data_IF_211179415454
#
_entry.id   IF_211179415454
#
_cell.length_a   1.000
_cell.length_b   1.000
_cell.length_c   1.000
_cell.angle_alpha   90.00
_cell.angle_beta   90.00
_cell.angle_gamma   90.00
#
_symmetry.space_group_name_H-M   'P 1'
#
loop_
_entity.id
_entity.type
_entity.pdbx_description
1 polymer ?
#
# COMPACT_ATOMS: atom_id res chain seq x y z
N UNK A 1 36.33 3.69 14.76
CA UNK A 1 36.24 4.60 15.60
C UNK A 1 35.19 5.82 14.96
N UNK A 2 34.58 6.69 16.15
CA UNK A 2 34.20 7.71 16.43
C UNK A 2 34.85 9.09 16.54
N UNK A 3 34.57 9.78 16.39
CA UNK A 3 34.88 11.61 16.32
C UNK A 3 33.54 12.61 15.98
N UNK A 4 33.25 12.93 16.88
CA UNK A 4 31.99 13.90 17.68
C UNK A 4 32.47 15.34 18.03
N UNK A 5 31.41 15.92 17.38
CA UNK A 5 31.83 17.35 18.32
C UNK A 5 30.88 17.84 18.75
N UNK A 6 30.34 18.76 19.75
CA UNK A 6 28.92 19.46 20.10
C UNK A 6 28.41 20.23 18.82
N UNK A 7 27.16 20.21 17.98
CA UNK A 7 26.88 20.96 17.01
C UNK A 7 27.24 20.78 15.80
N UNK A 8 28.19 19.92 15.30
CA UNK A 8 28.47 19.47 13.99
C UNK A 8 28.84 18.23 13.66
N UNK A 9 27.86 17.33 14.50
CA UNK A 9 27.65 16.13 14.57
C UNK A 9 28.27 14.98 15.11
N UNK A 10 28.41 13.98 14.58
CA UNK A 10 29.22 12.74 14.88
C UNK A 10 29.44 11.94 13.35
N UNK A 11 30.79 11.47 13.38
CA UNK A 11 31.43 10.85 12.43
C UNK A 11 31.91 9.20 12.98
N UNK A 12 30.73 8.20 12.35
CA UNK A 12 31.39 6.83 12.78
C UNK A 12 32.53 6.23 11.62
N UNK A 13 33.34 5.83 11.91
CA UNK A 13 34.06 4.13 10.82
C UNK A 13 34.31 2.95 11.68
N UNK A 14 33.78 2.40 10.95
CA UNK A 14 34.09 0.88 10.80
C UNK A 14 35.22 0.37 9.92
N UNK A 15 35.98 -0.55 10.26
CA UNK A 15 36.83 -1.40 9.42
C UNK A 15 36.24 -2.33 8.93
N UNK A 16 36.06 -2.87 7.95
CA UNK A 16 35.63 -4.08 7.70
C UNK A 16 37.10 -5.15 7.45
N UNK A 17 37.28 -5.83 8.30
CA UNK A 17 38.70 -6.74 7.32
C UNK A 17 37.92 -7.54 6.57
N UNK A 18 39.01 -8.10 5.53
CA UNK A 18 38.66 -8.66 4.23
C UNK A 18 38.29 -8.12 2.72
N UNK A 19 37.68 -6.91 2.82
CA UNK A 19 37.33 -6.15 1.85
C UNK A 19 38.74 -5.53 1.02
N UNK A 20 38.50 -6.19 -0.06
CA UNK A 20 40.05 -6.21 -1.01
C UNK A 20 39.59 -4.86 -1.70
N UNK A 21 39.61 -3.77 -1.51
CA UNK A 21 40.57 -2.45 -2.15
C UNK A 21 40.21 -2.28 -3.70
N UNK A 22 40.90 -3.93 -4.19
CA UNK A 22 40.87 -4.10 -5.54
C UNK A 22 39.66 -4.65 -6.22
N UNK A 23 38.59 -5.38 -5.25
CA UNK A 23 37.25 -5.98 -5.93
C UNK A 23 36.26 -4.47 -6.18
N UNK A 24 36.09 -3.61 -5.04
CA UNK A 24 35.63 -2.01 -5.42
C UNK A 24 36.15 -1.56 -6.62
N UNK A 25 37.04 -1.81 -6.73
CA UNK A 25 37.51 -0.70 -8.05
C UNK A 25 36.96 -1.35 -9.21
N UNK A 26 36.51 -2.66 -9.07
CA UNK A 26 36.94 -3.35 -10.11
C UNK A 26 35.35 -3.37 -10.76
N UNK A 27 34.52 -3.15 -10.30
CA UNK A 27 33.40 -2.50 -10.20
C UNK A 27 32.86 -1.24 -10.85
N UNK A 28 32.88 -1.39 -12.26
CA UNK A 28 32.21 -0.57 -13.04
C UNK A 28 30.97 0.04 -12.65
N UNK A 29 30.57 1.31 -12.51
CA UNK A 29 29.44 2.08 -12.70
C UNK A 29 28.46 1.63 -13.63
N UNK A 30 28.49 1.15 -14.75
CA UNK A 30 27.67 0.59 -15.63
C UNK A 30 27.19 -0.90 -15.29
N UNK A 31 28.45 -1.61 -15.30
CA UNK A 31 27.93 -3.09 -14.49
C UNK A 31 26.88 -2.95 -13.07
N UNK A 32 26.63 -1.79 -13.01
CA UNK A 32 25.53 -1.53 -11.63
C UNK A 32 23.90 -0.83 -12.63
N UNK A 33 24.54 -0.13 -13.30
CA UNK A 33 23.64 0.56 -14.45
C UNK A 33 22.82 -0.80 -15.44
N UNK A 34 23.68 -1.89 -15.64
CA UNK A 34 23.26 -2.64 -17.42
C UNK A 34 22.60 -3.54 -17.21
N UNK A 35 21.86 -3.96 -16.19
CA UNK A 35 20.33 -4.84 -16.34
C UNK A 35 19.32 -3.90 -16.66
N UNK A 36 19.33 -2.48 -16.55
CA UNK A 36 17.80 -1.57 -17.23
C UNK A 36 17.90 -1.49 -18.63
N UNK A 37 18.41 -1.83 -19.33
CA UNK A 37 18.04 -1.85 -20.71
C UNK A 37 17.71 -3.08 -21.31
N UNK A 38 16.64 -2.96 -22.22
CA UNK A 38 16.24 -4.28 -22.85
C UNK A 38 15.88 -5.50 -21.96
N UNK A 39 14.64 -5.65 -21.57
CA UNK A 39 13.27 -6.07 -21.77
C UNK A 39 12.65 -5.35 -21.12
N UNK A 40 11.74 -4.54 -22.02
CA UNK A 40 10.50 -3.75 -21.87
C UNK A 40 9.62 -5.50 -21.54
N UNK A 41 9.38 -6.13 -20.68
CA UNK A 41 8.90 -7.08 -20.14
C UNK A 41 6.88 -6.66 -20.62
N UNK A 42 6.88 -7.18 -21.88
CA UNK A 42 5.04 -6.77 -22.41
C UNK A 42 4.75 -7.52 -20.74
N UNK A 43 4.99 -8.25 -20.18
CA UNK A 43 3.87 -8.79 -19.36
C UNK A 43 4.13 -8.58 -17.91
N UNK A 44 4.22 -6.97 -17.67
CA UNK A 44 4.60 -6.14 -16.10
C UNK A 44 2.89 -6.33 -15.42
N UNK A 45 2.70 -6.95 -14.64
CA UNK A 45 1.18 -6.75 -13.72
C UNK A 45 0.77 -5.05 -13.53
N UNK A 46 -0.34 -5.06 -14.30
CA UNK A 46 -1.09 -3.73 -14.11
C UNK A 46 -1.88 -3.40 -12.59
N UNK A 47 -1.95 -2.64 -12.33
CA UNK A 47 -2.80 -2.04 -11.13
C UNK A 47 -3.64 -1.00 -11.50
N UNK A 48 -4.90 -0.57 -11.22
CA UNK A 48 -6.12 0.13 -11.43
C UNK A 48 -5.99 1.05 -9.90
N UNK A 49 -5.69 2.23 -10.69
CA UNK A 49 -5.88 3.38 -9.43
C UNK A 49 -7.30 4.28 -9.83
N UNK A 50 -8.19 4.28 -8.71
CA UNK A 50 -9.19 4.87 -8.43
C UNK A 50 -8.92 5.71 -7.84
N UNK A 51 -8.54 7.25 -7.85
CA UNK A 51 -8.34 8.43 -6.78
C UNK A 51 -9.25 9.48 -7.73
N UNK A 52 -9.36 10.70 -7.43
CA UNK A 52 -9.85 11.56 -7.84
C UNK A 52 -8.92 13.23 -7.41
N UNK A 53 -8.06 12.78 -6.76
CA UNK A 53 -7.02 13.76 -6.42
C UNK A 53 -5.46 13.12 -7.53
N UNK A 54 -4.77 14.12 -7.89
CA UNK A 54 -4.31 14.50 -8.53
C UNK A 54 -2.56 14.29 -8.07
N UNK A 55 -2.29 14.56 -6.91
CA UNK A 55 -1.20 14.43 -6.43
C UNK A 55 -0.66 13.17 -5.33
N UNK A 56 -1.92 12.62 -5.05
CA UNK A 56 -2.05 11.09 -4.85
C UNK A 56 -1.97 9.82 -5.83
N UNK A 57 -2.38 10.09 -7.26
CA UNK A 57 -2.48 9.52 -8.34
C UNK A 57 -0.83 9.95 -8.49
N UNK A 58 -0.17 10.67 -8.80
CA UNK A 58 1.20 10.84 -8.73
C UNK A 58 2.02 9.99 -7.81
N UNK A 59 1.64 10.42 -6.36
CA UNK A 59 2.60 9.66 -5.45
C UNK A 59 2.78 7.94 -5.57
N UNK A 60 0.97 7.12 -5.46
CA UNK A 60 1.24 5.91 -5.53
C UNK A 60 1.38 5.54 -6.97
N UNK A 61 1.09 6.09 -8.32
CA UNK A 61 1.57 6.01 -9.82
C UNK A 61 2.96 6.04 -9.34
N UNK A 62 3.81 6.54 -8.71
CA UNK A 62 5.69 6.96 -9.03
C UNK A 62 5.52 5.34 -8.44
N UNK A 63 5.58 5.48 -7.26
CA UNK A 63 5.77 4.45 -6.35
C UNK A 63 5.40 3.20 -7.27
N UNK A 64 4.61 2.69 -7.69
CA UNK A 64 3.95 1.37 -8.40
C UNK A 64 5.00 1.46 -10.05
N UNK A 65 4.88 2.47 -10.62
CA UNK A 65 5.79 2.05 -11.50
C UNK A 65 7.49 2.22 -11.08
N UNK A 66 8.03 2.89 -10.14
CA UNK A 66 9.73 2.40 -9.76
C UNK A 66 9.45 0.62 -9.18
N UNK A 67 8.48 0.39 -8.56
CA UNK A 67 8.14 -1.37 -8.45
C UNK A 67 7.74 -2.33 -9.96
N UNK A 68 7.65 -1.62 -10.81
CA UNK A 68 7.13 -2.76 -12.21
C UNK A 68 5.91 -2.82 -12.24
N UNK A 69 5.12 -2.17 -11.86
CA UNK A 69 3.75 -2.44 -12.46
C UNK A 69 3.40 -1.08 -13.38
N UNK A 70 2.82 -1.51 -14.28
CA UNK A 70 1.67 -1.11 -14.97
C UNK A 70 0.79 -0.19 -14.34
N UNK A 71 0.50 0.76 -14.52
CA UNK A 71 -1.24 1.76 -13.95
C UNK A 71 -2.09 2.45 -14.83
N UNK A 72 -3.43 2.05 -14.30
CA UNK A 72 -4.35 3.13 -15.26
C UNK A 72 -5.16 3.28 -14.20
N UNK A 73 -5.41 4.73 -14.53
CA UNK A 73 -5.80 6.12 -13.69
C UNK A 73 -7.33 6.22 -14.07
N UNK A 74 -8.10 5.91 -12.98
CA UNK A 74 -9.29 6.64 -13.37
C UNK A 74 -10.10 7.53 -12.35
N UNK A 75 -10.56 8.60 -12.34
CA UNK A 75 -10.77 9.49 -11.37
C UNK A 75 -12.00 9.32 -10.74
N UNK A 76 -13.05 8.05 -11.15
CA UNK A 76 -14.46 7.36 -10.30
C UNK A 76 -14.52 6.18 -11.08
N UNK A 77 -15.16 5.33 -10.40
CA UNK A 77 -15.12 3.94 -10.49
C UNK A 77 -15.87 3.41 -10.75
N UNK A 78 -16.95 3.84 -11.51
CA UNK A 78 -18.06 3.77 -12.80
C UNK A 78 -16.76 3.34 -13.82
N UNK A 79 -16.01 4.03 -14.57
CA UNK A 79 -14.86 3.40 -15.63
C UNK A 79 -14.09 2.51 -15.14
N UNK A 80 -13.89 2.38 -13.98
CA UNK A 80 -13.25 0.97 -13.36
C UNK A 80 -13.88 0.22 -13.37
N UNK A 81 -14.91 -0.38 -13.08
CA UNK A 81 -15.62 -1.32 -13.22
C UNK A 81 -16.14 -1.62 -14.65
N UNK A 82 -16.02 -0.35 -15.68
CA UNK A 82 -15.92 -1.14 -17.45
C UNK A 82 -15.23 -1.89 -17.58
N UNK A 83 -13.77 -1.27 -17.22
CA UNK A 83 -12.32 -1.89 -17.28
C UNK A 83 -12.83 -3.51 -17.20
N UNK A 84 -12.36 -3.67 -15.53
CA UNK A 84 -12.83 -4.81 -15.10
C UNK A 84 -12.86 -5.80 -15.92
N UNK A 85 -14.45 -5.65 -16.45
CA UNK A 85 -15.18 -6.77 -17.35
C UNK A 85 -14.68 -7.00 -18.26
N UNK A 86 -13.29 -6.30 -19.12
CA UNK A 86 -12.51 -6.70 -20.31
C UNK A 86 -11.40 -7.17 -19.94
N UNK A 87 -10.73 -6.49 -18.96
CA UNK A 87 -9.47 -6.85 -18.90
C UNK A 87 -9.10 -6.70 -16.90
N UNK A 88 -8.15 -7.89 -16.98
CA UNK A 88 -8.16 -8.34 -15.31
C UNK A 88 -6.64 -7.28 -15.16
N UNK A 89 -6.98 -6.90 -13.82
CA UNK A 89 -5.90 -6.18 -12.90
C UNK A 89 -5.32 -6.87 -12.15
N UNK A 90 -3.77 -6.59 -11.72
CA UNK A 90 -3.71 -7.77 -10.80
C UNK A 90 -3.97 -7.35 -9.68
N UNK A 91 -4.23 -5.92 -9.27
CA UNK A 91 -5.15 -5.20 -7.82
C UNK A 91 -5.75 -3.87 -8.15
N UNK A 92 -6.98 -3.45 -7.51
CA UNK A 92 -7.22 -2.34 -7.57
C UNK A 92 -7.00 -1.71 -6.47
N UNK A 93 -6.71 -0.25 -6.38
CA UNK A 93 -6.64 0.93 -5.35
C UNK A 93 -7.34 1.68 -5.22
N UNK A 94 -8.40 2.05 -4.55
CA UNK A 94 -10.08 3.10 -4.70
C UNK A 94 -9.98 3.83 -3.43
N UNK A 95 -9.82 5.32 -3.56
CA UNK A 95 -9.82 6.41 -2.68
C UNK A 95 -11.10 6.33 -2.01
N UNK A 96 -11.37 6.63 -0.83
CA UNK A 96 -12.94 6.68 0.05
C UNK A 96 -13.89 7.97 -0.27
N UNK A 97 -12.55 8.90 -1.41
CA UNK A 97 -13.20 10.27 -1.94
C UNK A 97 -13.86 10.17 -3.08
N UNK A 98 -13.85 8.69 -3.69
CA UNK A 98 -14.60 8.95 -4.77
C UNK A 98 -15.81 9.37 -5.08
N UNK A 99 -16.37 10.47 -6.32
CA UNK A 99 -17.90 10.85 -6.68
C UNK A 99 -18.70 10.19 -7.08
N UNK A 100 -18.63 9.45 -7.67
CA UNK A 100 -19.15 9.08 -8.86
C UNK A 100 -20.24 7.56 -8.25
N UNK A 101 -19.46 6.94 -7.67
CA UNK A 101 -20.15 5.71 -6.67
C UNK A 101 -18.85 5.30 -5.78
N UNK A 102 -19.39 4.76 -4.35
CA UNK A 102 -18.52 5.10 -2.98
C UNK A 102 -17.64 3.18 -3.39
N UNK A 103 -16.65 3.68 -2.92
CA UNK A 103 -15.78 2.13 -2.43
C UNK A 103 -16.68 0.73 -2.35
N UNK A 104 -17.44 0.86 -1.27
CA UNK A 104 -18.23 0.13 -0.64
C UNK A 104 -19.36 -0.23 -1.76
N UNK A 105 -19.94 -0.01 -2.49
CA UNK A 105 -20.96 0.06 -3.71
C UNK A 105 -19.76 -0.79 -5.09
N UNK A 106 -18.56 -0.30 -5.06
CA UNK A 106 -17.56 -0.40 -6.01
C UNK A 106 -17.54 -2.20 -6.00
N UNK A 107 -17.08 -2.49 -4.53
CA UNK A 107 -16.86 -4.02 -4.57
C UNK A 107 -18.12 -4.81 -4.12
N UNK A 108 -19.14 -4.12 -4.12
CA UNK A 108 -20.65 -4.86 -4.28
C UNK A 108 -20.99 -5.12 -5.55
N UNK A 109 -20.65 -4.03 -6.69
CA UNK A 109 -21.40 -4.13 -7.91
C UNK A 109 -19.68 -5.06 -8.76
N UNK A 110 -18.70 -5.22 -8.61
CA UNK A 110 -17.44 -5.42 -8.69
C UNK A 110 -17.53 -7.24 -8.86
N UNK A 111 -18.67 -7.75 -9.04
CA UNK A 111 -19.17 -9.24 -8.94
C UNK A 111 -17.86 -9.63 -9.80
N UNK A 112 -17.21 -9.53 -10.70
CA UNK A 112 -16.10 -10.06 -11.52
C UNK A 112 -14.69 -9.70 -10.23
N UNK A 113 -14.45 -8.89 -9.82
CA UNK A 113 -13.51 -8.93 -8.56
C UNK A 113 -13.58 -10.12 -7.65
N UNK A 114 -14.79 -10.01 -7.17
CA UNK A 114 -14.83 -11.50 -6.40
C UNK A 114 -14.56 -12.38 -6.57
N UNK A 115 -14.82 -12.94 -7.94
CA UNK A 115 -14.73 -14.27 -8.75
C UNK A 115 -13.18 -14.33 -9.46
N UNK A 116 -12.46 -13.34 -9.36
CA UNK A 116 -11.09 -13.73 -10.28
C UNK A 116 -10.42 -13.42 -8.80
N UNK A 117 -10.67 -13.00 -7.72
CA UNK A 117 -9.70 -12.97 -6.41
C UNK A 117 -9.12 -11.30 -6.91
N UNK A 118 -9.51 -11.01 -7.45
CA UNK A 118 -8.83 -9.25 -7.34
C UNK A 118 -8.31 -8.45 -6.80
N UNK A 119 -7.46 -8.62 -5.61
CA UNK A 119 -7.34 -7.54 -4.70
C UNK A 119 -7.80 -6.27 -4.37
N UNK A 120 -8.51 -5.69 -3.91
CA UNK A 120 -9.10 -4.29 -4.11
C UNK A 120 -8.02 -3.93 -2.45
N UNK A 121 -7.67 -2.90 -2.28
CA UNK A 121 -7.30 -1.71 -1.57
C UNK A 121 -8.23 -0.48 -1.25
N UNK A 122 -8.78 -0.45 -0.56
CA UNK A 122 -9.46 0.64 0.29
C UNK A 122 -8.40 1.88 1.00
N UNK A 123 -8.40 2.82 0.07
CA UNK A 123 -6.97 4.00 1.01
C UNK A 123 -8.13 5.30 1.00
N UNK A 124 -8.01 6.06 2.51
CA UNK A 124 -8.47 7.18 2.76
C UNK A 124 -7.37 7.94 3.05
N UNK A 125 -7.39 9.31 2.37
CA UNK A 125 -6.35 10.52 2.26
C UNK A 125 -7.30 11.69 2.66
N UNK A 126 -6.89 12.62 3.30
CA UNK A 126 -7.32 13.90 3.78
C UNK A 126 -6.17 14.69 3.51
N UNK A 127 -5.80 15.38 2.31
CA UNK A 127 -4.72 16.30 2.43
C UNK A 127 -4.66 17.32 2.97
N UNK A 128 -5.55 18.12 3.16
CA UNK A 128 -5.78 19.38 4.06
C UNK A 128 -5.15 18.70 5.72
N UNK A 129 -5.50 17.53 5.95
CA UNK A 129 -4.75 17.21 7.65
C UNK A 129 -3.79 16.69 7.36
N UNK A 130 -3.00 16.23 6.20
CA UNK A 130 -1.69 15.14 6.06
C UNK A 130 -2.15 14.19 6.41
N UNK A 131 -3.44 13.44 6.54
CA UNK A 131 -3.44 12.24 6.91
C UNK A 131 -3.75 11.31 5.68
N UNK A 132 -3.39 9.93 6.04
CA UNK A 132 -3.84 8.65 4.90
C UNK A 132 -3.50 7.49 5.92
N UNK A 133 -4.54 6.49 5.44
CA UNK A 133 -4.70 5.57 6.02
C UNK A 133 -5.37 4.22 5.07
N UNK A 134 -4.24 3.18 4.86
CA UNK A 134 -4.96 1.85 3.57
C UNK A 134 -5.36 0.94 4.78
N UNK A 135 -6.55 0.69 4.01
CA UNK A 135 -7.44 -0.69 4.84
C UNK A 135 -6.59 -1.99 4.37
N UNK A 136 -5.62 -2.44 5.23
CA UNK A 136 -5.41 -3.75 5.14
C UNK A 136 -6.40 -5.00 5.27
N UNK A 137 -7.36 -5.18 4.63
CA UNK A 137 -8.80 -5.98 4.31
C UNK A 137 -8.04 -7.23 3.18
N UNK A 138 -8.34 -8.14 3.31
CA UNK A 138 -7.97 -9.38 2.84
C UNK A 138 -8.78 -9.27 1.94
N UNK A 139 -9.97 -9.25 1.88
CA UNK A 139 -10.94 -9.51 0.93
C UNK A 139 -12.48 -8.60 1.44
N UNK A 140 -13.05 -8.20 0.40
CA UNK A 140 -14.66 -7.94 0.44
C UNK A 140 -15.55 -8.71 0.26
N UNK A 141 -16.25 -9.52 1.33
CA UNK A 141 -17.63 -10.37 0.73
C UNK A 141 -18.76 -9.64 0.69
N UNK A 142 -19.68 -10.52 -0.05
CA UNK A 142 -21.02 -10.15 0.46
C UNK A 142 -21.55 -10.96 1.66
N UNK A 143 -22.58 -10.74 1.94
CA UNK A 143 -23.36 -11.46 3.34
C UNK A 143 -24.41 -12.51 2.59
N UNK A 144 -23.77 -13.58 2.66
CA UNK A 144 -25.07 -14.59 2.04
C UNK A 144 -25.58 -15.20 3.08
N UNK A 145 -27.07 -15.83 3.08
CA UNK A 145 -26.99 -16.81 4.18
C UNK A 145 -26.98 -18.32 3.90
N UNK A 146 -26.01 -18.53 3.75
CA UNK A 146 -25.39 -20.11 3.14
C UNK A 146 -24.12 -19.79 2.41
N UNK A 147 -22.70 -19.72 3.19
CA UNK A 147 -21.24 -19.42 2.74
C UNK A 147 -20.37 -20.28 2.06
N UNK A 148 -20.27 -20.29 0.91
CA UNK A 148 -19.46 -21.05 0.50
C UNK A 148 -18.03 -21.20 0.75
N UNK A 149 -16.84 -21.28 1.77
CA UNK A 149 -15.36 -21.19 2.10
C UNK A 149 -14.85 -21.18 1.08
N UNK A 150 -14.97 -22.11 -0.18
CA UNK A 150 -13.93 -22.40 -1.29
C UNK A 150 -14.59 -21.53 -2.40
N UNK A 151 -14.79 -21.12 -2.68
CA UNK A 151 -15.68 -19.66 -3.53
C UNK A 151 -15.18 -18.84 -2.97
N UNK A 152 -15.35 -18.27 -1.99
CA UNK A 152 -15.28 -16.82 -0.99
C UNK A 152 -13.76 -16.79 -0.66
N UNK A 153 -13.06 -17.64 -0.31
CA UNK A 153 -11.66 -17.49 0.55
C UNK A 153 -10.81 -18.03 -1.05
N UNK A 154 -10.94 -18.63 -1.99
CA UNK A 154 -9.89 -19.12 -3.14
C UNK A 154 -9.21 -20.85 -2.64
N UNK A 155 -9.49 -20.94 -3.40
CA UNK A 155 -8.45 -22.31 -3.28
C UNK A 155 -7.13 -22.63 -3.23
N UNK A 156 -6.64 -21.53 -3.15
CA UNK A 156 -4.64 -21.15 -2.73
C UNK A 156 -4.25 -20.90 -1.40
N UNK A 157 -5.27 -20.22 -0.34
CA UNK A 157 -5.44 -20.20 0.88
C UNK A 157 -6.40 -20.63 1.56
N UNK A 158 -5.32 -21.65 2.76
CA UNK A 158 -6.22 -22.64 3.78
C UNK A 158 -6.03 -21.79 5.16
N UNK A 159 -6.96 -21.47 5.01
CA UNK A 159 -7.59 -20.98 6.62
C UNK A 159 -8.17 -22.31 7.52
N UNK A 160 -7.52 -22.46 8.56
CA UNK A 160 -7.99 -23.17 9.64
C UNK A 160 -9.31 -23.02 9.96
N UNK A 161 -8.68 -22.08 11.05
CA UNK A 161 -9.05 -21.40 12.36
C UNK A 161 -10.43 -20.42 11.57
N UNK A 162 -11.81 -19.94 11.34
CA UNK A 162 -12.21 -18.78 10.39
C UNK A 162 -13.43 -18.17 11.82
N UNK A 163 -12.72 -17.32 11.99
CA UNK A 163 -14.01 -16.74 13.35
C UNK A 163 -14.58 -15.40 12.14
N UNK A 164 -16.15 -15.70 12.23
CA UNK A 164 -17.05 -14.72 11.50
C UNK A 164 -17.78 -13.90 13.13
N UNK A 165 -17.30 -12.26 12.77
CA UNK A 165 -18.42 -11.47 13.95
C UNK A 165 -19.36 -11.00 12.65
N UNK A 166 -20.27 -11.62 12.66
CA UNK A 166 -21.83 -11.95 12.32
C UNK A 166 -22.44 -13.01 12.45
N UNK A 167 -23.67 -12.55 12.41
CA UNK A 167 -25.03 -13.59 12.90
C UNK A 167 -24.43 -15.38 11.96
N UNK A 168 -24.94 -16.46 12.96
CA UNK A 168 -24.86 -17.76 12.91
C UNK A 168 -25.37 -18.04 11.53
N UNK A 169 -24.70 -19.08 10.61
CA UNK A 169 -25.39 -19.48 9.43
C UNK A 169 -24.82 -20.35 8.82
N UNK A 170 -25.60 -21.03 7.43
CA UNK A 170 -25.15 -22.62 7.07
C UNK A 170 -23.41 -22.45 6.35
N UNK A 171 -22.28 -23.19 6.71
CA UNK A 171 -21.17 -23.07 6.01
C UNK A 171 -21.29 -23.81 5.19
N UNK A 172 -20.90 -23.98 3.81
CA UNK A 172 -20.84 -24.98 2.88
C UNK A 172 -19.35 -25.14 2.55
N UNK A 173 -19.09 -26.35 2.16
CA UNK A 173 -17.92 -26.79 1.58
C UNK A 173 -16.48 -26.71 2.39
N UNK A 174 -16.84 -26.84 3.72
CA UNK A 174 -16.12 -26.72 4.94
C UNK A 174 -14.89 -28.29 4.62
N UNK A 175 -13.64 -28.01 4.46
CA UNK A 175 -12.97 -29.67 4.85
C UNK A 175 -12.56 -29.94 6.68
N UNK A 176 -12.44 -30.92 6.41
CA UNK A 176 -12.63 -31.70 7.70
C UNK A 176 -11.78 -31.02 8.75
N UNK A 177 -10.57 -30.24 8.33
CA UNK A 177 -9.72 -29.56 9.39
C UNK A 177 -10.10 -27.97 9.37
N UNK A 178 -11.03 -27.41 8.91
CA UNK A 178 -11.83 -25.84 9.56
C UNK A 178 -12.76 -26.41 10.32
N UNK A 179 -12.51 -25.26 11.27
CA UNK A 179 -13.63 -24.88 12.17
C UNK A 179 -14.06 -23.33 12.15
N UNK A 180 -15.16 -23.24 12.16
CA UNK A 180 -15.56 -22.03 12.21
C UNK A 180 -16.40 -21.54 13.57
N UNK A 181 -16.22 -20.73 14.15
CA UNK A 181 -16.85 -19.81 14.84
C UNK A 181 -17.47 -18.53 14.84
N UNK A 182 -18.57 -18.65 15.65
CA UNK A 182 -19.47 -17.26 15.02
C UNK A 182 -20.15 -16.40 15.99
N UNK A 183 -19.36 -14.92 16.39
CA UNK A 183 -19.65 -14.23 17.75
C UNK A 183 -20.75 -13.04 16.84
N UNK A 184 -21.83 -12.85 17.93
CA UNK A 184 -22.78 -11.91 16.73
C UNK A 184 -22.82 -10.36 17.95
N UNK A 185 -21.75 -10.16 18.11
CA UNK A 185 -21.32 -9.00 18.94
C UNK A 185 -19.90 -8.51 19.07
N UNK A 186 -19.52 -7.06 19.12
CA UNK A 186 -18.48 -6.21 18.93
C UNK A 186 -18.00 -6.24 20.56
N UNK A 187 -18.39 -6.71 21.48
CA UNK A 187 -18.22 -6.15 22.91
C UNK A 187 -16.97 -6.74 23.49
N UNK A 188 -15.85 -6.11 24.29
CA UNK A 188 -14.55 -5.26 24.26
C UNK A 188 -13.68 -6.45 24.55
N UNK A 189 -12.72 -5.66 24.19
CA UNK A 189 -11.05 -5.29 24.13
C UNK A 189 -10.77 -6.81 24.76
N UNK A 190 -11.04 -6.26 25.86
CA UNK A 190 -10.71 -7.72 26.86
C UNK A 190 -10.43 -9.33 26.24
N UNK A 191 -11.06 -9.40 25.75
CA UNK A 191 -10.35 -10.77 25.24
C UNK A 191 -9.73 -10.61 23.76
N UNK A 192 -9.48 -9.54 23.19
CA UNK A 192 -9.11 -9.37 21.72
C UNK A 192 -7.72 -10.36 21.58
N UNK A 193 -7.01 -10.82 22.66
CA UNK A 193 -5.75 -11.68 22.22
C UNK A 193 -5.94 -12.99 22.04
N UNK A 194 -6.93 -13.44 22.43
CA UNK A 194 -7.95 -14.83 22.44
C UNK A 194 -7.75 -15.28 21.15
N UNK A 195 -8.00 -14.31 20.26
CA UNK A 195 -8.22 -14.38 19.14
C UNK A 195 -7.17 -14.60 18.44
N UNK A 196 -5.73 -14.52 18.54
CA UNK A 196 -4.44 -14.96 17.86
C UNK A 196 -4.66 -16.73 17.57
N UNK A 197 -5.52 -17.06 17.98
CA UNK A 197 -6.34 -18.82 17.78
C UNK A 197 -6.50 -18.84 16.08
N UNK A 198 -7.05 -18.08 15.85
CA UNK A 198 -7.78 -17.87 14.50
C UNK A 198 -6.56 -17.55 13.26
N UNK A 199 -6.76 -18.28 12.20
CA UNK A 199 -5.95 -17.57 10.75
C UNK A 199 -6.75 -16.60 9.87
N UNK A 200 -8.23 -16.33 10.63
CA UNK A 200 -8.85 -15.93 9.35
C UNK A 200 -10.39 -15.14 10.51
N UNK A 201 -10.22 -13.34 10.00
CA UNK A 201 -11.34 -13.04 10.79
C UNK A 201 -12.18 -12.61 9.76
N UNK A 202 -13.73 -12.87 10.01
CA UNK A 202 -14.22 -12.32 8.80
C UNK A 202 -15.32 -11.34 9.91
N UNK A 203 -15.47 -9.84 9.44
CA UNK A 203 -16.20 -8.95 10.08
C UNK A 203 -17.34 -8.13 9.01
N UNK A 204 -18.59 -8.27 9.38
CA UNK A 204 -19.07 -7.84 9.24
C UNK A 204 -19.53 -6.35 9.12
N UNK A 205 -19.39 -5.47 8.29
CA UNK A 205 -19.44 -3.96 8.86
C UNK A 205 -20.12 -3.51 8.75
N UNK A 206 -21.91 -3.74 8.27
CA UNK A 206 -23.17 -3.02 8.12
C UNK A 206 -23.79 -3.24 9.81
N UNK A 207 -23.44 -4.18 10.47
CA UNK A 207 -24.47 -4.79 11.54
C UNK A 207 -24.15 -4.04 12.60
N UNK A 208 -24.76 -3.68 13.75
CA UNK A 208 -24.31 -2.99 14.82
C UNK A 208 -23.93 -1.53 14.81
N UNK A 209 -25.03 -1.04 13.87
CA UNK A 209 -24.39 0.15 13.70
C UNK A 209 -22.87 0.67 13.43
N UNK A 210 -22.52 -0.28 12.26
CA UNK A 210 -21.17 -0.03 11.49
C UNK A 210 -20.11 -0.22 12.99
N UNK A 211 -20.15 -0.80 13.72
CA UNK A 211 -19.32 -0.88 14.97
C UNK A 211 -18.44 -2.06 14.48
N UNK A 212 -18.09 -2.77 13.39
CA UNK A 212 -17.84 -3.72 12.84
C UNK A 212 -15.86 -2.38 12.30
N UNK A 213 -16.01 -1.51 11.66
CA UNK A 213 -15.14 -0.40 11.07
C UNK A 213 -14.04 -0.52 12.53
N UNK A 214 -14.61 -0.17 13.79
CA UNK A 214 -14.06 0.35 15.16
C UNK A 214 -13.22 -0.86 15.90
N UNK A 215 -13.82 -2.37 15.46
CA UNK A 215 -13.27 -3.51 15.56
C UNK A 215 -12.17 -3.48 14.67
N UNK A 216 -12.20 -3.55 13.77
CA UNK A 216 -11.04 -3.30 12.60
C UNK A 216 -10.07 -2.69 13.33
N UNK A 217 -10.17 -1.47 13.68
CA UNK A 217 -9.02 -0.45 14.17
C UNK A 217 -8.31 -0.98 15.30
N UNK A 218 -9.16 -1.52 16.00
CA UNK A 218 -8.72 -2.41 17.63
C UNK A 218 -7.95 -3.58 17.10
N UNK A 219 -8.49 -3.90 16.45
CA UNK A 219 -7.25 -5.70 16.01
C UNK A 219 -6.33 -5.01 15.58
N UNK A 220 -6.40 -4.51 14.28
CA UNK A 220 -5.23 -3.68 13.88
C UNK A 220 -4.03 -2.95 14.67
N UNK A 221 -4.73 -2.29 15.90
CA UNK A 221 -3.36 -1.73 16.73
C UNK A 221 -2.98 -2.89 17.61
N UNK A 222 -3.57 -4.28 17.91
CA UNK A 222 -3.25 -4.92 18.95
C UNK A 222 -2.31 -5.95 18.27
N UNK A 223 -0.77 -5.82 18.82
CA UNK A 223 0.04 -6.34 18.46
C UNK A 223 -0.16 -8.03 18.12
N UNK A 224 -1.11 -8.85 18.76
CA UNK A 224 -1.42 -9.98 18.27
C UNK A 224 -1.94 -10.77 17.36
N UNK A 225 -3.23 -9.47 16.63
CA UNK A 225 -4.40 -9.64 16.19
C UNK A 225 -3.80 -8.76 14.72
N UNK A 226 -3.10 -7.85 14.60
CA UNK A 226 -2.66 -7.01 13.79
C UNK A 226 -2.35 -7.80 12.41
N UNK A 227 -1.39 -9.17 12.74
CA UNK A 227 -1.26 -9.58 11.20
C UNK A 227 -2.62 -10.85 10.78
N UNK A 228 -3.38 -10.77 11.50
CA UNK A 228 -4.19 -11.92 11.39
C UNK A 228 -5.07 -11.28 10.01
N UNK A 229 -5.41 -12.10 8.85
CA UNK A 229 -5.79 -11.50 7.64
C UNK A 229 -7.32 -11.34 8.32
N UNK A 230 -8.21 -10.26 7.66
CA UNK A 230 -9.19 -9.73 8.26
C UNK A 230 -10.05 -9.74 6.72
N UNK A 231 -11.47 -9.91 6.36
CA UNK A 231 -12.32 -9.80 5.57
C UNK A 231 -13.03 -9.24 5.79
N UNK A 232 -13.90 -8.01 5.15
CA UNK A 232 -15.16 -7.41 5.32
C UNK A 232 -16.06 -8.19 4.77
N UNK A 233 -17.24 -8.12 5.13
CA UNK A 233 -18.64 -9.31 4.81
C UNK A 233 -19.21 -7.86 5.05
N UNK A 234 -20.09 -7.08 3.86
CA UNK A 234 -21.05 -5.88 3.16
C UNK A 234 -22.31 -7.07 3.28
N UNK A 235 -23.11 -6.21 3.49
CA UNK A 235 -25.09 -6.90 3.44
C UNK A 235 -24.87 -6.60 1.70
N UNK A 236 -25.62 -7.74 1.01
CA UNK A 236 -26.29 -7.58 -0.20
C UNK A 236 -26.50 -6.23 -0.80
N UNK A 237 -27.33 -5.04 0.10
CA UNK A 237 -27.88 -3.63 -0.47
C UNK A 237 -27.51 -2.99 0.81
N UNK A 238 -27.00 -2.05 0.33
CA UNK A 238 -26.47 -0.76 1.49
C UNK A 238 -27.39 0.56 0.76
N UNK A 239 -28.26 0.91 1.81
CA UNK A 239 -29.17 2.57 1.27
C UNK A 239 -27.91 3.12 1.37
N UNK A 240 -28.70 4.35 0.75
CA UNK A 240 -27.13 5.22 0.59
C UNK A 240 -27.08 6.22 2.05
N UNK A 241 -27.74 5.77 2.90
CA UNK A 241 -27.99 5.95 4.50
C UNK A 241 -26.36 5.35 5.01
N UNK A 242 -26.69 4.15 4.66
CA UNK A 242 -25.53 3.10 5.53
C UNK A 242 -24.43 3.56 4.70
N UNK A 243 -24.63 3.41 3.44
CA UNK A 243 -23.10 4.16 2.61
C UNK A 243 -22.51 5.70 2.87
N UNK A 244 -23.29 6.62 3.62
CA UNK A 244 -22.52 7.44 4.19
C UNK A 244 -22.01 7.03 5.69
N UNK A 245 -22.73 6.31 6.68
CA UNK A 245 -22.76 6.48 7.44
C UNK A 245 -21.39 5.41 7.79
N UNK A 246 -21.07 4.51 7.26
CA UNK A 246 -19.61 3.66 6.96
C UNK A 246 -18.54 4.50 6.15
N UNK A 247 -19.18 5.32 5.27
CA UNK A 247 -18.08 5.98 4.77
C UNK A 247 -17.34 7.44 5.82
N UNK A 248 -18.14 7.83 6.78
CA UNK A 248 -17.87 8.24 7.55
C UNK A 248 -16.98 8.08 8.57
N UNK A 249 -17.68 7.02 8.95
CA UNK A 249 -17.24 5.90 10.26
C UNK A 249 -15.70 6.12 9.99
N UNK A 250 -14.99 5.29 8.94
CA UNK A 250 -14.02 5.16 8.21
C UNK A 250 -13.20 6.47 8.18
N UNK A 251 -13.53 7.44 7.84
CA UNK A 251 -12.63 9.05 7.64
C UNK A 251 -12.40 9.28 9.46
N UNK A 252 -13.54 8.92 10.02
CA UNK A 252 -13.13 9.39 11.53
C UNK A 252 -12.07 8.85 12.04
N UNK A 253 -11.91 7.43 11.79
CA UNK A 253 -11.44 6.92 12.54
C UNK A 253 -9.90 6.64 11.65
N UNK A 254 -9.86 6.99 10.49
CA UNK A 254 -8.46 6.99 9.57
C UNK A 254 -7.68 8.25 10.49
N UNK A 255 -8.79 9.46 10.65
CA UNK A 255 -8.00 11.06 11.01
C UNK A 255 -7.35 10.82 12.42
N UNK A 256 -8.30 9.51 13.09
CA UNK A 256 -7.97 9.71 14.52
C UNK A 256 -6.19 8.90 15.03
N UNK A 257 -6.49 8.00 13.94
CA UNK A 257 -5.10 6.82 13.71
C UNK A 257 -3.90 7.72 13.04
N UNK A 258 -4.27 9.04 12.50
CA UNK A 258 -3.25 10.16 12.47
C UNK A 258 -1.82 9.90 11.42
N UNK A 259 -2.19 8.88 10.77
CA UNK A 259 -0.83 8.42 10.20
C UNK A 259 -0.74 8.94 8.70
N UNK A 260 0.70 9.50 8.38
CA UNK A 260 1.17 10.06 7.43
C UNK A 260 0.36 9.52 5.96
N UNK A 261 0.28 10.03 5.00
CA UNK A 261 -0.13 10.19 4.07
C UNK A 261 0.61 8.82 3.26
N UNK A 262 1.80 8.68 3.45
CA UNK A 262 2.71 7.92 3.01
C UNK A 262 2.74 6.50 3.54
N UNK A 263 2.01 6.41 4.77
CA UNK A 263 2.36 4.87 5.17
C UNK A 263 1.02 4.24 4.36
N UNK A 264 0.02 4.93 3.32
CA UNK A 264 -0.37 4.19 2.20
C UNK A 264 0.65 3.28 1.85
N UNK A 265 1.27 3.44 1.63
CA UNK A 265 2.98 2.80 0.53
C UNK A 265 2.86 1.85 1.25
N UNK A 266 2.86 1.88 2.67
CA UNK A 266 3.71 0.17 2.99
C UNK A 266 2.57 -0.54 2.53
N UNK A 267 1.15 -0.41 2.70
CA UNK A 267 -0.22 -0.94 2.36
C UNK A 267 -0.19 -1.35 1.06
N UNK A 268 0.05 -0.99 0.36
CA UNK A 268 0.31 -1.14 -0.81
C UNK A 268 1.27 -2.05 -1.11
N UNK A 269 2.46 -1.69 -0.86
CA UNK A 269 3.58 -3.01 -0.78
C UNK A 269 2.94 -4.63 -0.19
N UNK A 270 2.68 -4.45 0.84
CA UNK A 270 2.12 -5.36 1.44
C UNK A 270 1.50 -6.79 0.94
N UNK A 271 0.38 -5.80 0.18
CA UNK A 271 -0.91 -6.01 -0.08
C UNK A 271 -0.40 -6.51 -1.88
N UNK A 272 0.68 -6.28 -2.45
CA UNK A 272 0.85 -6.72 -3.59
C UNK A 272 2.55 -7.37 -3.94
N UNK A 273 2.73 -7.67 -2.52
CA UNK A 273 3.70 -8.90 -1.90
C UNK A 273 5.12 -7.47 -2.79
N UNK A 274 5.01 -6.58 -2.77
CA UNK A 274 6.02 -5.73 -3.57
C UNK A 274 7.28 -6.25 -3.27
N UNK A 275 8.39 -7.19 -3.40
CA UNK A 275 9.92 -7.64 -2.98
C UNK A 275 11.10 -6.14 -3.17
N UNK A 276 11.75 -6.22 -1.97
CA UNK A 276 12.68 -5.68 -1.18
C UNK A 276 14.33 -5.82 -2.51
N UNK A 277 13.50 -6.55 -3.80
CA UNK A 277 15.11 -7.05 -4.96
C UNK A 277 16.04 -5.92 -4.99
N UNK A 278 16.97 -5.87 -5.66
CA UNK A 278 17.65 -4.94 -5.99
C UNK A 278 17.80 -4.65 -7.09
N UNK A 279 17.03 -4.98 -7.87
CA UNK A 279 17.37 -4.56 -9.65
C UNK A 279 15.73 -3.70 -9.65
N UNK A 280 14.81 -3.14 -8.54
CA UNK A 280 14.05 -2.43 -8.94
C UNK A 280 13.78 -1.44 -8.81
N UNK A 281 15.09 -0.23 -9.22
CA UNK A 281 14.70 1.05 -9.48
C UNK A 281 15.24 1.55 -10.70
N UNK A 282 14.20 2.12 -10.97
CA UNK A 282 14.42 3.03 -12.15
C UNK A 282 14.84 3.68 -11.67
N UNK A 283 16.39 4.41 -12.43
CA UNK A 283 16.78 5.59 -11.57
C UNK A 283 15.95 7.42 -12.36
N UNK A 284 15.81 7.33 -11.36
CA UNK A 284 15.21 8.53 -10.55
C UNK A 284 15.26 10.21 -11.25
N UNK A 285 16.60 10.03 -11.51
CA UNK A 285 17.43 11.37 -12.54
C UNK A 285 17.06 11.01 -13.62
N UNK A 286 17.02 10.14 -14.21
CA UNK A 286 17.48 10.27 -16.07
C UNK A 286 16.16 10.30 -16.54
N UNK A 287 15.02 9.66 -16.24
CA UNK A 287 13.43 9.39 -16.66
C UNK A 287 12.74 10.81 -16.66
N UNK A 288 13.38 11.92 -16.48
CA UNK A 288 12.89 13.28 -17.27
C UNK A 288 12.19 13.53 -18.23
N UNK A 289 12.60 12.93 -19.02
CA UNK A 289 12.61 12.87 -20.66
C UNK A 289 11.30 11.86 -21.10
N UNK A 290 10.48 11.35 -20.13
CA UNK A 290 9.39 10.53 -20.45
C UNK A 290 8.10 11.13 -19.49
N UNK A 291 8.75 12.18 -18.75
CA UNK A 291 7.39 12.76 -18.10
C UNK A 291 6.47 13.45 -18.99
N UNK A 292 6.79 13.96 -20.24
CA UNK A 292 6.31 15.13 -21.19
C UNK A 292 4.93 14.14 -22.29
N UNK A 293 4.75 12.95 -22.32
CA UNK A 293 3.71 11.95 -22.26
C UNK A 293 2.70 11.75 -21.54
N UNK A 294 2.48 12.37 -20.17
CA UNK A 294 1.18 12.82 -19.69
C UNK A 294 1.05 14.18 -19.18
N UNK A 295 -0.16 14.70 -20.12
CA UNK A 295 -0.78 15.99 -19.85
C UNK A 295 -0.56 16.84 -18.26
N UNK A 296 0.26 16.71 -17.67
CA UNK A 296 0.61 17.79 -16.48
C UNK A 296 0.46 19.37 -16.61
N UNK A 297 -0.50 20.13 -16.77
CA UNK A 297 -0.44 21.82 -16.50
C UNK A 297 -0.24 21.92 -15.15
N UNK A 298 0.51 22.53 -14.80
CA UNK A 298 0.86 22.63 -13.47
C UNK A 298 1.74 24.04 -13.20
N UNK A 299 1.14 25.20 -13.54
CA UNK A 299 2.09 26.53 -13.20
C UNK A 299 2.34 26.76 -11.66
N UNK A 300 4.04 26.95 -12.04
CA UNK A 300 4.96 27.36 -10.80
C UNK A 300 5.56 28.40 -11.09
N UNK A 301 5.20 29.47 -10.17
CA UNK A 301 5.91 31.26 -9.78
C UNK A 301 7.35 30.52 -9.62
N UNK A 302 8.27 31.32 -9.61
CA UNK A 302 9.79 31.06 -9.65
C UNK A 302 9.79 31.84 -8.35
N UNK A 303 10.26 30.89 -7.58
CA UNK A 303 11.52 31.51 -6.01
C UNK A 303 12.89 30.76 -6.39
N UNK A 304 13.55 31.53 -6.13
CA UNK A 304 14.84 31.30 -6.16
C UNK A 304 15.53 30.43 -5.48
N UNK A 305 15.00 28.81 -5.02
CA UNK A 305 15.46 28.69 -4.13
C UNK A 305 17.06 27.48 -3.87
N UNK A 306 17.65 27.69 -2.87
CA UNK A 306 18.93 27.01 -3.13
C UNK A 306 18.09 25.57 -3.04
N UNK A 307 19.03 24.75 -4.17
CA UNK A 307 18.69 23.76 -4.49
C UNK A 307 19.49 23.05 -3.53
N UNK A 308 19.30 22.49 -2.01
CA UNK A 308 20.14 21.53 -1.70
C UNK A 308 20.31 20.23 -1.97
N UNK A 309 21.69 19.38 -2.02
CA UNK A 309 21.68 18.03 -2.88
C UNK A 309 21.55 16.96 -1.35
N UNK A 310 20.60 16.39 -1.24
CA UNK A 310 20.83 15.55 0.01
C UNK A 310 21.14 14.08 -0.67
N UNK A 311 22.00 12.76 -0.10
CA UNK A 311 22.18 11.74 -0.40
C UNK A 311 21.42 11.07 0.57
N UNK A 312 20.50 10.71 0.23
CA UNK A 312 19.70 9.73 1.81
C UNK A 312 20.23 7.60 1.06
N UNK A 313 20.56 7.26 2.49
CA UNK A 313 21.21 5.96 2.46
C UNK A 313 20.90 5.08 2.93
N UNK A 314 20.06 3.84 2.80
CA UNK A 314 18.78 3.40 3.26
C UNK A 314 18.71 1.86 2.78
N UNK A 315 18.44 0.98 3.37
CA UNK A 315 18.71 -0.32 2.63
C UNK A 315 16.85 -0.87 2.39
N UNK A 316 16.10 -0.02 2.98
CA UNK A 316 15.01 -0.31 2.58
C UNK A 316 14.43 0.62 1.84
N UNK A 317 13.65 -0.12 0.37
CA UNK A 317 13.45 1.04 -0.92
C UNK A 317 11.84 1.76 -0.25
N UNK A 318 11.52 1.36 0.45
CA UNK A 318 10.29 2.33 1.23
C UNK A 318 10.85 3.59 1.79
N UNK A 319 11.64 3.31 2.74
CA UNK A 319 12.22 4.38 3.68
C UNK A 319 12.76 5.73 2.62
N UNK A 320 13.75 4.82 1.23
CA UNK A 320 14.42 5.46 0.48
C UNK A 320 13.33 6.94 -0.20
N UNK A 321 12.50 6.13 -0.70
CA UNK A 321 11.28 6.79 -1.65
C UNK A 321 10.25 7.68 -0.78
N UNK A 322 10.39 7.28 0.60
CA UNK A 322 9.51 8.01 1.52
C UNK A 322 9.64 9.08 1.74
N UNK A 323 11.54 9.01 2.54
CA UNK A 323 11.73 10.23 2.90
C UNK A 323 12.59 11.37 1.28
N UNK A 324 12.74 10.61 0.63
CA UNK A 324 12.70 11.54 -0.94
C UNK A 324 11.45 11.90 -1.09
N UNK A 325 10.44 11.84 -1.04
CA UNK A 325 9.77 12.52 -1.58
C UNK A 325 9.32 13.76 -0.43
N UNK A 326 9.30 13.92 0.69
CA UNK A 326 9.41 14.52 2.04
C UNK A 326 10.04 15.78 1.60
N UNK A 327 11.52 15.05 0.74
CA UNK A 327 12.83 15.98 1.34
C UNK A 327 12.25 16.95 -0.40
N UNK A 328 12.20 16.19 -1.61
CA UNK A 328 11.40 16.63 -2.74
C UNK A 328 10.29 17.53 -2.59
N UNK A 329 9.37 18.02 -1.82
CA UNK A 329 8.32 18.27 -1.57
C UNK A 329 8.90 19.78 -1.03
N UNK A 330 9.46 19.58 0.35
CA UNK A 330 10.57 20.88 0.89
C UNK A 330 11.31 21.50 -0.08
N UNK A 331 11.63 21.18 -1.78
CA UNK A 331 12.39 21.25 -2.38
C UNK A 331 13.67 21.37 -2.49
N UNK A 332 14.08 20.39 -1.68
CA UNK A 332 15.79 19.34 -1.87
C UNK A 332 15.36 18.75 -3.29
N UNK A 333 16.91 18.83 -3.79
CA UNK A 333 17.86 18.06 -4.63
C UNK A 333 17.71 16.44 -4.34
N UNK A 334 17.37 15.36 -4.35
CA UNK A 334 17.62 13.70 -3.80
C UNK A 334 18.11 13.07 -4.35
N UNK A 335 19.51 12.27 -3.91
CA UNK A 335 19.84 11.06 -4.45
C UNK A 335 19.83 10.19 -3.78
N UNK A 336 20.00 8.76 -4.09
CA UNK A 336 20.14 7.77 -3.39
C UNK A 336 20.71 6.41 -3.11
N UNK A 337 20.90 5.96 -2.54
CA UNK A 337 22.28 4.59 -2.30
C UNK A 337 21.59 3.65 -1.49
N UNK A 338 21.43 2.53 -1.99
CA UNK A 338 20.94 1.52 -1.12
C UNK A 338 21.48 0.42 0.17
N UNK A 339 22.84 0.92 -0.04
CA UNK A 339 23.96 0.30 0.46
C UNK A 339 25.17 1.33 0.92
N UNK A 340 26.47 1.13 1.28
CA UNK A 340 27.31 1.52 1.58
C UNK A 340 28.24 1.91 0.25
N UNK A 341 28.18 0.94 -0.07
CA UNK A 341 29.11 0.64 -1.95
C UNK A 341 28.20 1.69 -2.53
N UNK A 342 27.07 1.50 -2.82
CA UNK A 342 26.23 2.30 -3.77
C UNK A 342 26.37 4.04 -3.37
N UNK A 343 26.20 4.33 -2.06
CA UNK A 343 26.84 5.55 -1.58
C UNK A 343 27.59 6.28 -2.11
N UNK A 344 29.16 5.30 -1.80
CA UNK A 344 30.52 5.65 -2.28
C UNK A 344 30.75 5.55 -3.35
N UNK A 345 29.99 5.15 -4.37
CA UNK A 345 29.77 5.60 -5.48
C UNK A 345 29.08 6.44 -6.13
N UNK A 346 28.25 6.66 -5.60
CA UNK A 346 27.17 7.90 -5.93
C UNK A 346 28.19 9.08 -5.49
N UNK A 347 29.16 9.26 -4.23
CA UNK A 347 29.38 10.56 -3.92
C UNK A 347 31.46 10.19 -4.36
N UNK A 348 31.27 9.51 -5.55
CA UNK A 348 32.07 10.11 -6.78
C UNK A 348 31.92 10.96 -7.94
N UNK A 349 30.74 10.60 -7.97
CA UNK A 349 29.89 11.57 -9.08
C UNK A 349 29.22 12.92 -8.86
N UNK A 350 28.32 12.71 -7.14
CA UNK A 350 27.98 13.93 -7.02
C UNK A 350 28.39 14.15 -5.48
N UNK A 351 28.65 15.69 -5.47
CA UNK A 351 28.82 16.16 -3.78
C UNK A 351 27.86 16.51 -3.41
N UNK A 352 27.08 15.66 -2.16
CA UNK A 352 25.71 16.03 -1.60
C UNK A 352 26.31 16.80 -0.02
N UNK A 353 25.05 18.00 -0.05
CA UNK A 353 25.00 18.83 0.80
C UNK A 353 25.23 18.26 2.52
N UNK A 354 24.27 17.52 2.29
CA UNK A 354 23.93 16.42 3.48
C UNK A 354 24.06 15.21 3.16
#
# INVERSE_FOLDING_TARGET
KVNSRPGEGSKFTVIFPGIIKKELNNIKVEDLHSNVHESIDTNLPYVLLVNNNQQMQKLIGDYLLTNNFKIKIFKGGTGALEIIKTEKPSAVIIDINITDLTPWEFVLLGGDISKENIPVLITSIDEKRKIGYGFSVYKYIKYENEIDLKINLGTQNKFNNILFFSQPRVVKKLDNSQVVDFINDYQPVEHISTFSEYDLIVINICQNNYNGINFYFELKKNKVTRSIPIIFEIDEQLSQQEVYALNGRVKELAVKENHHPMDVLKVIRDRLQISNDPQNIIDLSHERTARDSINYTASKTKEEKRNYKVLIVDDDNDTLFTVGEILNDLGLETYYAKNGVECLLSLSNILPDI
#
